data_IF_255277293644
#
_entry.id   IF_255277293644
#
_cell.length_a   1.000
_cell.length_b   1.000
_cell.length_c   1.000
_cell.angle_alpha   90.00
_cell.angle_beta   90.00
_cell.angle_gamma   90.00
#
_symmetry.space_group_name_H-M   'P 1'
#
loop_
_entity.id
_entity.type
_entity.pdbx_description
1 polymer ?
#
# COMPACT_ATOMS: atom_id res chain seq x y z
N UNK A 1 55.78 -24.29 50.99
CA UNK A 1 56.02 -23.40 49.96
C UNK A 1 54.96 -23.37 48.90
N UNK A 2 54.04 -21.68 48.83
CA UNK A 2 53.03 -21.16 47.88
C UNK A 2 53.76 -21.42 46.41
N UNK A 3 52.54 -21.80 45.95
CA UNK A 3 52.65 -21.97 44.07
C UNK A 3 50.93 -21.99 43.79
N UNK A 4 50.47 -20.98 43.29
CA UNK A 4 49.14 -20.47 42.86
C UNK A 4 49.38 -21.20 40.87
N UNK A 5 48.38 -21.71 40.42
CA UNK A 5 47.63 -21.35 39.08
C UNK A 5 46.86 -21.29 39.19
N UNK A 6 46.00 -20.08 39.10
CA UNK A 6 44.82 -19.82 38.23
C UNK A 6 44.57 -20.01 36.77
N UNK A 7 43.38 -20.67 36.37
CA UNK A 7 43.21 -20.48 34.98
C UNK A 7 41.73 -20.32 35.20
N UNK A 8 41.46 -19.03 34.52
CA UNK A 8 39.87 -18.28 34.07
C UNK A 8 39.88 -18.44 32.54
N UNK A 9 39.74 -19.82 32.09
CA UNK A 9 39.38 -19.70 30.56
C UNK A 9 38.67 -18.16 29.82
N UNK A 10 39.38 -17.61 29.15
CA UNK A 10 38.89 -16.93 28.09
C UNK A 10 37.92 -16.83 26.80
N UNK A 11 37.04 -16.26 26.77
CA UNK A 11 35.94 -16.40 25.37
C UNK A 11 34.50 -16.85 25.86
N UNK A 12 33.56 -16.22 25.38
CA UNK A 12 33.67 -15.28 24.50
C UNK A 12 32.64 -14.03 24.84
N UNK A 13 32.90 -13.04 24.73
CA UNK A 13 31.51 -11.73 24.70
C UNK A 13 30.94 -11.89 23.44
N UNK A 14 29.80 -12.35 23.72
CA UNK A 14 28.96 -12.25 22.59
C UNK A 14 28.32 -10.40 22.55
N UNK A 15 28.90 -10.27 21.24
CA UNK A 15 28.68 -8.25 20.55
C UNK A 15 27.64 -9.34 19.97
N UNK A 16 26.13 -8.93 20.65
CA UNK A 16 24.84 -8.50 20.27
C UNK A 16 25.17 -7.32 19.14
N UNK A 17 25.58 -7.26 18.18
CA UNK A 17 25.25 -6.39 16.87
C UNK A 17 23.92 -6.27 16.47
N UNK A 18 23.28 -5.17 17.48
CA UNK A 18 21.96 -4.22 17.28
C UNK A 18 21.87 -3.54 16.01
N UNK A 19 21.92 -4.68 14.89
CA UNK A 19 21.62 -3.61 13.65
C UNK A 19 20.69 -2.78 13.56
N UNK A 20 20.69 -1.45 13.73
CA UNK A 20 19.88 -0.49 13.48
C UNK A 20 19.15 -0.55 12.32
N UNK A 21 18.15 -1.25 11.88
CA UNK A 21 17.56 -0.75 10.76
C UNK A 21 16.63 0.43 9.99
N UNK A 22 18.00 1.39 9.98
CA UNK A 22 17.30 2.47 9.68
C UNK A 22 17.45 2.82 8.13
N UNK A 23 15.49 2.04 8.02
CA UNK A 23 14.79 1.75 7.18
C UNK A 23 14.72 2.93 5.86
N UNK A 24 15.92 4.07 5.59
CA UNK A 24 15.95 4.89 4.30
C UNK A 24 15.16 4.06 3.15
N UNK A 25 14.08 3.45 3.05
CA UNK A 25 13.86 2.74 1.61
C UNK A 25 14.03 3.68 0.73
N UNK A 26 14.79 3.18 -0.89
CA UNK A 26 15.55 3.91 -1.58
C UNK A 26 14.18 4.00 -2.66
N UNK A 27 14.13 5.00 -3.73
CA UNK A 27 12.78 5.31 -4.46
C UNK A 27 12.69 3.89 -5.41
N UNK A 28 13.51 3.38 -5.77
CA UNK A 28 13.14 2.09 -6.48
C UNK A 28 12.56 1.12 -5.57
N UNK A 29 12.90 0.90 -4.60
CA UNK A 29 12.15 -0.28 -3.53
C UNK A 29 10.95 -0.03 -3.40
N UNK A 30 10.93 1.73 -2.91
CA UNK A 30 9.58 2.32 -2.82
C UNK A 30 8.25 2.14 -4.57
N UNK A 31 9.01 2.23 -5.52
CA UNK A 31 8.18 1.89 -6.35
C UNK A 31 7.62 0.65 -6.81
N UNK A 32 8.36 -0.31 -6.33
CA UNK A 32 8.55 -1.78 -6.05
C UNK A 32 7.52 -2.16 -5.09
N UNK A 33 7.11 -1.76 -3.98
CA UNK A 33 6.46 -1.79 -3.01
C UNK A 33 5.23 -1.57 -3.59
N UNK A 34 5.20 -0.54 -3.93
CA UNK A 34 4.07 0.70 -4.82
C UNK A 34 2.99 -0.51 -6.10
N UNK A 35 3.76 -0.37 -6.86
CA UNK A 35 3.71 -2.12 -7.55
C UNK A 35 2.83 -2.92 -7.45
N UNK A 36 3.55 -3.68 -6.34
CA UNK A 36 3.20 -4.70 -5.58
C UNK A 36 1.70 -4.70 -5.19
N UNK A 37 1.78 -3.79 -4.43
CA UNK A 37 0.43 -2.86 -3.65
C UNK A 37 -1.01 -2.68 -4.38
N UNK A 38 -0.46 -2.24 -5.62
CA UNK A 38 -2.01 -1.91 -6.89
C UNK A 38 -1.36 -3.49 -7.68
N UNK A 39 -0.89 -4.18 -7.90
CA UNK A 39 -1.00 -5.56 -8.04
C UNK A 39 -2.43 -6.62 -7.51
N UNK A 40 -1.72 -6.45 -5.85
CA UNK A 40 -2.88 -7.08 -4.92
C UNK A 40 -3.94 -6.85 -5.06
N UNK A 41 -4.28 -4.86 -5.00
CA UNK A 41 -5.55 -4.41 -5.77
C UNK A 41 -5.77 -5.25 -6.37
N UNK A 42 -5.87 -4.98 -7.52
CA UNK A 42 -5.81 -5.48 -8.99
C UNK A 42 -6.38 -6.98 -9.05
N UNK A 43 -6.05 -7.68 -8.49
CA UNK A 43 -6.04 -9.20 -8.01
C UNK A 43 -7.30 -9.70 -7.50
N UNK A 44 -7.72 -8.32 -6.41
CA UNK A 44 -8.60 -8.51 -4.70
C UNK A 44 -9.51 -8.12 -6.31
N UNK A 45 -9.60 -7.17 -7.30
CA UNK A 45 -10.66 -6.65 -8.06
C UNK A 45 -11.32 -7.73 -8.60
N UNK A 46 -10.70 -8.40 -10.06
CA UNK A 46 -10.96 -9.34 -10.65
C UNK A 46 -11.46 -10.90 -9.73
N UNK A 47 -11.17 -11.01 -8.46
CA UNK A 47 -11.57 -12.06 -7.99
C UNK A 47 -12.17 -11.85 -7.35
N UNK A 48 -13.16 -10.40 -7.07
CA UNK A 48 -14.23 -9.84 -6.29
C UNK A 48 -13.90 -10.32 -4.66
N UNK A 49 -12.60 -9.88 -4.02
CA UNK A 49 -12.23 -9.99 -2.94
C UNK A 49 -12.29 -8.56 -2.04
N UNK A 50 -14.06 -8.26 -1.79
CA UNK A 50 -14.16 -7.25 -1.47
C UNK A 50 -13.73 -6.66 -0.28
N UNK A 51 -13.68 -7.87 0.94
CA UNK A 51 -13.08 -7.35 2.43
C UNK A 51 -11.42 -7.39 2.09
N UNK A 52 -10.48 -7.67 1.29
CA UNK A 52 -9.30 -7.53 0.89
C UNK A 52 -9.28 -5.41 0.29
N UNK A 53 -9.80 -5.76 -0.59
CA UNK A 53 -10.40 -4.16 -1.05
C UNK A 53 -10.26 -2.96 -0.19
N UNK A 54 -11.26 -3.29 0.95
CA UNK A 54 -11.42 -2.09 1.84
C UNK A 54 -10.50 -2.22 2.83
N UNK A 55 -9.67 -3.87 3.27
CA UNK A 55 -8.12 -3.61 3.70
C UNK A 55 -7.62 -2.67 3.05
N UNK A 56 -7.32 -2.40 1.71
CA UNK A 56 -6.21 -1.89 1.12
C UNK A 56 -6.84 -0.52 0.77
N UNK A 57 -7.42 0.20 0.92
CA UNK A 57 -8.25 1.37 1.05
C UNK A 57 -7.12 1.98 2.39
N UNK A 58 -7.20 3.11 2.05
CA UNK A 58 -6.96 4.29 3.09
C UNK A 58 -8.29 4.60 4.48
N UNK A 59 -7.66 4.81 5.61
CA UNK A 59 -9.03 5.13 6.64
C UNK A 59 -9.93 6.25 5.87
N UNK A 60 -9.41 7.19 5.98
CA UNK A 60 -10.53 8.14 5.41
C UNK A 60 -10.88 7.85 3.83
N UNK A 61 -10.44 7.16 3.07
CA UNK A 61 -11.04 7.29 1.72
C UNK A 61 -11.96 5.37 2.18
N UNK A 62 -11.72 4.49 2.90
CA UNK A 62 -12.80 4.28 3.41
C UNK A 62 -14.20 4.34 3.99
N UNK A 63 -13.92 5.52 5.31
CA UNK A 63 -14.90 5.99 5.84
C UNK A 63 -15.79 6.73 4.94
N UNK A 64 -15.34 7.89 3.38
CA UNK A 64 -16.18 8.49 2.86
C UNK A 64 -16.57 7.41 1.62
N UNK A 65 -15.96 5.80 1.45
CA UNK A 65 -16.94 5.64 0.76
C UNK A 65 -18.16 4.69 1.78
N UNK A 66 -18.07 4.23 3.12
CA UNK A 66 -18.77 4.13 3.81
C UNK A 66 -20.32 4.99 4.12
N UNK A 67 -19.93 6.48 4.29
CA UNK A 67 -20.72 6.83 4.13
C UNK A 67 -21.57 7.57 3.04
N UNK A 68 -20.82 7.83 1.78
CA UNK A 68 -21.48 7.82 0.57
C UNK A 68 -22.58 6.96 0.13
N UNK A 69 -22.14 5.71 0.34
CA UNK A 69 -23.06 5.00 -0.33
C UNK A 69 -23.75 4.31 1.36
N UNK A 70 -23.88 5.11 2.08
CA UNK A 70 -24.67 4.48 3.35
C UNK A 70 -24.96 3.22 3.67
N UNK A 71 -23.46 2.35 3.42
CA UNK A 71 -22.91 1.26 3.58
C UNK A 71 -21.90 0.50 4.08
N UNK A 72 -21.54 -0.61 4.52
CA UNK A 72 -20.60 -0.79 5.25
C UNK A 72 -19.61 -0.52 3.60
N UNK A 73 -18.33 -0.79 3.79
CA UNK A 73 -17.23 -0.86 2.98
C UNK A 73 -17.45 -1.89 1.79
N UNK A 74 -17.88 -3.20 2.25
CA UNK A 74 -17.82 -4.45 1.42
C UNK A 74 -19.13 -4.73 0.53
N UNK A 75 -19.88 -3.54 0.88
CA UNK A 75 -21.15 -3.90 0.04
C UNK A 75 -20.97 -2.52 -0.85
N UNK A 76 -20.65 -1.14 -0.67
CA UNK A 76 -20.37 0.07 -1.35
C UNK A 76 -19.29 -0.58 -2.74
N UNK A 77 -18.45 -1.11 -2.24
CA UNK A 77 -17.26 -1.53 -3.49
C UNK A 77 -18.19 -2.89 -4.20
N UNK A 78 -18.79 -3.76 -3.28
CA UNK A 78 -19.35 -4.54 -4.69
C UNK A 78 -20.39 -3.98 -5.30
N UNK A 79 -21.13 -2.90 -4.72
CA UNK A 79 -21.97 -1.92 -6.09
C UNK A 79 -21.31 -1.71 -6.68
N UNK A 80 -19.81 -1.13 -6.74
CA UNK A 80 -18.93 0.14 -7.82
C UNK A 80 -18.56 -1.15 -8.93
N UNK A 81 -18.29 -2.14 -8.22
CA UNK A 81 -17.98 -3.36 -9.14
C UNK A 81 -19.15 -3.99 -10.05
N UNK A 82 -20.10 -4.06 -9.46
CA UNK A 82 -21.47 -4.69 -10.03
C UNK A 82 -21.68 -3.57 -11.08
N UNK A 83 -21.78 -2.47 -11.10
CA UNK A 83 -21.92 -0.97 -11.57
C UNK A 83 -21.10 -0.73 -12.63
N UNK A 84 -20.04 -1.47 -12.74
CA UNK A 84 -18.99 -1.24 -13.72
C UNK A 84 -18.25 -0.08 -13.79
N UNK A 85 -18.50 0.50 -12.37
CA UNK A 85 -17.46 1.90 -12.36
C UNK A 85 -15.78 1.19 -11.62
N UNK A 86 -15.89 0.62 -11.00
CA UNK A 86 -14.60 0.29 -10.75
C UNK A 86 -14.29 -1.02 -11.00
N UNK A 87 -13.95 -1.58 -12.68
CA UNK A 87 -13.09 -2.37 -13.12
C UNK A 87 -12.04 -2.81 -13.04
N UNK A 88 -11.26 -4.30 -12.73
CA UNK A 88 -10.21 -4.09 -13.22
C UNK A 88 -9.74 -3.50 -13.95
N UNK A 89 -8.33 -2.52 -13.86
CA UNK A 89 -8.10 -2.51 -14.99
C UNK A 89 -7.07 -2.49 -15.79
N UNK A 90 -6.07 -3.57 -15.55
CA UNK A 90 -5.32 -4.55 -16.15
C UNK A 90 -3.70 -4.55 -15.70
N UNK A 91 -3.01 -3.95 -16.13
CA UNK A 91 -1.16 -4.19 -16.06
C UNK A 91 -1.09 -2.83 -15.80
N UNK A 92 0.09 -2.75 -14.60
CA UNK A 92 0.52 -1.64 -13.99
C UNK A 92 1.47 -1.12 -16.00
N UNK A 93 1.09 0.55 -15.94
CA UNK A 93 2.11 1.56 -17.36
C UNK A 93 3.01 2.22 -16.65
N UNK A 94 3.24 2.57 -15.71
CA UNK A 94 3.88 3.82 -14.87
C UNK A 94 3.50 3.81 -13.08
N UNK A 95 4.43 4.41 -12.64
CA UNK A 95 4.34 4.48 -11.22
C UNK A 95 5.26 5.80 -11.12
N UNK A 96 4.76 7.03 -10.65
CA UNK A 96 5.15 7.91 -9.85
C UNK A 96 5.18 7.84 -8.34
N UNK A 97 6.23 7.77 -7.82
CA UNK A 97 6.66 8.49 -6.28
C UNK A 97 7.29 9.69 -6.02
N UNK A 98 6.03 10.15 -4.43
CA UNK A 98 6.82 11.80 -4.52
C UNK A 98 6.38 11.55 -3.32
N UNK A 99 7.52 11.28 -2.08
CA UNK A 99 8.01 11.40 -0.69
C UNK A 99 6.56 9.95 -0.72
N UNK A 100 5.60 10.52 0.57
CA UNK A 100 4.82 9.46 1.06
C UNK A 100 3.51 9.08 0.11
N UNK A 101 3.25 9.47 -1.21
CA UNK A 101 2.38 9.55 -2.23
C UNK A 101 2.88 9.28 -2.97
N UNK A 102 1.82 8.17 -4.35
CA UNK A 102 2.30 7.40 -5.58
C UNK A 102 1.20 7.74 -6.37
N UNK A 103 1.40 7.86 -7.57
CA UNK A 103 0.32 7.58 -9.02
C UNK A 103 1.09 6.14 -9.79
N UNK A 104 -0.55 5.40 -9.91
CA UNK A 104 -0.13 4.06 -10.23
C UNK A 104 -0.90 4.24 -11.78
N UNK A 105 -0.37 4.06 -13.14
CA UNK A 105 -0.81 4.10 -14.13
C UNK A 105 -1.02 2.86 -14.56
N UNK A 106 -2.69 2.63 -14.86
CA UNK A 106 -2.80 0.59 -15.30
C UNK A 106 -3.06 1.52 -16.95
N UNK A 107 -3.93 -0.10 -17.30
CA UNK A 107 -3.98 -0.14 -18.99
C UNK A 107 -5.45 1.08 -19.06
N UNK A 108 -6.38 0.77 -18.11
CA UNK A 108 -7.58 1.47 -18.18
C UNK A 108 -7.86 2.34 -16.22
N UNK A 109 -7.06 2.58 -15.98
CA UNK A 109 -7.17 2.81 -14.57
C UNK A 109 -5.96 3.92 -14.04
N UNK A 110 -6.40 5.33 -13.41
CA UNK A 110 -5.14 5.94 -12.18
C UNK A 110 -5.41 5.11 -10.83
N UNK A 111 -4.28 4.57 -10.37
CA UNK A 111 -4.48 4.47 -8.80
C UNK A 111 -3.36 5.72 -8.26
N UNK A 112 -4.42 6.27 -6.80
CA UNK A 112 -3.12 6.92 -6.34
C UNK A 112 -2.97 6.48 -5.07
N UNK A 113 -2.08 6.51 -4.22
CA UNK A 113 -1.68 5.70 -3.06
C UNK A 113 -1.21 7.06 -1.68
N UNK A 114 -1.05 6.35 -0.68
CA UNK A 114 -0.47 7.19 0.45
C UNK A 114 0.15 5.77 1.25
N UNK A 115 1.25 6.35 2.05
CA UNK A 115 2.34 5.83 2.99
C UNK A 115 1.67 5.80 4.09
N UNK A 116 1.40 4.71 4.75
CA UNK A 116 0.53 4.62 6.28
C UNK A 116 1.94 4.33 7.15
N UNK A 117 1.49 3.69 7.98
CA UNK A 117 2.38 3.13 9.17
C UNK A 117 2.23 1.63 8.77
N UNK A 118 1.29 1.27 8.15
CA UNK A 118 0.92 -0.08 7.80
C UNK A 118 0.83 -0.33 6.04
N UNK A 119 1.56 0.36 5.87
CA UNK A 119 2.44 0.26 4.08
C UNK A 119 1.24 1.28 3.35
N UNK A 120 1.57 0.90 2.22
CA UNK A 120 0.92 1.53 1.12
C UNK A 120 -0.56 1.38 0.77
N UNK A 121 -1.51 2.53 0.95
CA UNK A 121 -3.00 2.69 0.77
C UNK A 121 -3.41 2.98 -0.28
N UNK A 122 -4.80 2.47 -1.29
CA UNK A 122 -5.47 3.32 -2.01
C UNK A 122 -6.15 4.49 -1.66
N UNK A 123 -5.84 5.57 -1.60
CA UNK A 123 -6.50 6.77 -1.41
C UNK A 123 -7.46 7.26 -2.56
N UNK A 124 -7.38 6.91 -3.52
CA UNK A 124 -8.36 6.71 -4.66
C UNK A 124 -7.97 5.83 -6.01
N UNK A 125 -9.28 5.73 -6.56
CA UNK A 125 -9.29 4.61 -7.72
C UNK A 125 -10.33 4.95 -8.56
N UNK A 126 -10.91 4.41 -9.84
CA UNK A 126 -11.10 4.42 -10.89
C UNK A 126 -11.26 5.75 -11.22
N UNK A 127 -9.70 6.38 -11.59
CA UNK A 127 -9.60 7.76 -11.81
C UNK A 127 -9.32 8.26 -12.90
N UNK A 128 -10.23 8.44 -14.15
CA UNK A 128 -9.82 9.02 -15.35
C UNK A 128 -9.35 10.23 -15.66
N UNK A 129 -8.24 10.74 -16.18
CA UNK A 129 -7.61 11.87 -16.48
C UNK A 129 -9.03 13.07 -17.05
N UNK A 130 -8.31 14.27 -16.54
CA UNK A 130 -9.28 15.36 -17.37
C UNK A 130 -8.45 16.12 -17.32
N UNK A 131 -8.46 17.29 -18.61
CA UNK A 131 -7.16 18.07 -19.14
C UNK A 131 -7.63 18.93 -18.10
N UNK A 132 -6.62 19.70 -17.52
CA UNK A 132 -6.23 20.67 -16.60
C UNK A 132 -7.81 21.10 -15.09
N UNK A 133 -7.76 19.48 -15.30
CA UNK A 133 -8.64 19.51 -13.79
C UNK A 133 -7.92 18.37 -13.21
N UNK A 134 -8.78 18.31 -11.52
CA UNK A 134 -8.45 16.77 -10.86
C UNK A 134 -9.05 15.98 -11.63
N UNK A 135 -8.39 14.43 -11.26
CA UNK A 135 -9.09 13.50 -12.10
C UNK A 135 -10.47 13.34 -11.48
N UNK A 136 -11.00 12.56 -12.30
CA UNK A 136 -12.53 12.19 -11.80
C UNK A 136 -12.34 10.43 -11.33
N UNK A 137 -12.38 10.16 -10.10
CA UNK A 137 -12.62 9.10 -9.28
C UNK A 137 -13.57 8.63 -8.72
N UNK A 138 -14.09 7.42 -9.53
CA UNK A 138 -15.08 6.66 -8.47
C UNK A 138 -15.39 6.19 -6.88
N UNK A 139 -13.50 6.09 -6.58
CA UNK A 139 -13.48 6.05 -5.06
C UNK A 139 -12.68 7.24 -4.66
N UNK A 140 -12.49 7.83 -3.75
CA UNK A 140 -11.39 9.02 -3.13
C UNK A 140 -11.76 8.96 -1.49
N UNK A 141 -10.69 9.47 -1.16
CA UNK A 141 -10.68 9.77 0.09
C UNK A 141 -10.21 11.44 0.20
N UNK A 142 -10.61 12.20 0.97
CA UNK A 142 -10.28 13.53 1.42
C UNK A 142 -11.29 14.15 1.96
#
# INVERSE_FOLDING_TARGET
MRGPGYGPGAGALVLAVLAAVSACGTLPERRDEVTAEVTRFEQALDAGQHERLCAALAPATREELEHSAETRCEQAIGRAIDERELPAAGAVRGVDVYGDQARVVLERDTVFLSHFPAGWKVTAAGCRPRPERPYQCEIKGG
#
